data_IF_270664113137
#
_entry.id   IF_270664113137
#
_cell.length_a   1.000
_cell.length_b   1.000
_cell.length_c   1.000
_cell.angle_alpha   90.00
_cell.angle_beta   90.00
_cell.angle_gamma   90.00
#
_symmetry.space_group_name_H-M   'P 1'
#
loop_
_entity.id
_entity.type
_entity.pdbx_description
1 polymer ?
#
# COMPACT_ATOMS: atom_id res chain seq x y z
N UNK A 1 22.07 24.27 -64.41
CA UNK A 1 21.23 24.69 -63.10
C UNK A 1 20.11 24.31 -63.10
N UNK A 2 19.50 22.50 -62.47
CA UNK A 2 19.11 22.34 -62.20
C UNK A 2 18.88 21.27 -61.39
N UNK A 3 19.58 21.41 -59.73
CA UNK A 3 19.03 20.78 -58.77
C UNK A 3 18.67 19.99 -58.43
N UNK A 4 19.39 18.68 -57.42
CA UNK A 4 19.59 18.10 -56.42
C UNK A 4 17.78 17.31 -56.72
N UNK A 5 17.93 16.16 -57.10
CA UNK A 5 17.73 14.45 -57.00
C UNK A 5 18.10 13.49 -57.03
N UNK A 6 19.51 14.02 -56.37
CA UNK A 6 20.11 12.66 -55.81
C UNK A 6 20.25 11.39 -54.91
N UNK A 7 19.87 10.68 -54.82
CA UNK A 7 19.77 9.25 -53.53
C UNK A 7 18.57 9.12 -52.56
N UNK A 8 17.58 9.13 -53.13
CA UNK A 8 16.36 8.63 -52.21
C UNK A 8 16.27 6.69 -52.37
N UNK A 9 16.52 6.11 -53.58
CA UNK A 9 15.71 4.97 -54.08
C UNK A 9 15.62 3.92 -54.00
N UNK A 10 17.15 3.53 -52.91
CA UNK A 10 17.80 2.25 -52.66
C UNK A 10 17.80 2.28 -51.43
N UNK A 11 17.22 2.53 -50.75
CA UNK A 11 17.24 2.72 -48.83
C UNK A 11 16.35 1.95 -48.08
N UNK A 12 15.76 0.93 -49.35
CA UNK A 12 14.24 -0.24 -48.77
C UNK A 12 14.64 -1.54 -49.24
N UNK A 13 15.89 -1.93 -48.11
CA UNK A 13 16.44 -3.31 -48.77
C UNK A 13 16.57 -3.33 -46.92
N UNK A 14 15.59 -4.04 -45.94
CA UNK A 14 15.43 -4.64 -44.97
C UNK A 14 16.56 -4.76 -44.36
N UNK A 15 16.57 -3.78 -43.53
CA UNK A 15 17.03 -4.10 -41.75
C UNK A 15 16.03 -4.97 -40.82
N UNK A 16 16.53 -6.45 -41.38
CA UNK A 16 16.10 -7.14 -40.53
C UNK A 16 17.26 -7.10 -39.47
N UNK A 17 16.75 -6.46 -38.56
CA UNK A 17 17.53 -6.46 -36.92
C UNK A 17 17.91 -7.73 -36.77
N UNK A 18 19.05 -8.51 -37.01
CA UNK A 18 19.52 -10.06 -36.37
C UNK A 18 19.94 -9.88 -34.62
N UNK A 19 18.70 -9.65 -34.08
CA UNK A 19 18.83 -9.89 -32.39
C UNK A 19 19.68 -10.56 -32.22
N UNK A 20 20.95 -10.74 -31.72
CA UNK A 20 21.68 -11.76 -31.02
C UNK A 20 21.16 -12.07 -29.53
N UNK A 21 20.76 -13.30 -29.63
CA UNK A 21 19.86 -13.75 -28.33
C UNK A 21 21.61 -14.26 -27.64
N UNK A 22 22.16 -12.97 -26.56
CA UNK A 22 22.88 -13.49 -25.42
C UNK A 22 22.13 -14.47 -25.09
N UNK A 23 22.54 -15.63 -24.74
CA UNK A 23 22.61 -16.52 -24.06
C UNK A 23 23.08 -16.41 -22.48
N UNK A 24 22.03 -15.69 -21.72
CA UNK A 24 22.34 -15.79 -20.33
C UNK A 24 22.09 -16.68 -19.41
N UNK A 25 23.96 -17.34 -19.49
CA UNK A 25 23.58 -18.51 -18.03
C UNK A 25 23.81 -18.57 -17.02
N UNK A 26 22.89 -18.69 -15.90
CA UNK A 26 22.77 -18.55 -14.58
C UNK A 26 23.50 -19.53 -14.20
N UNK A 27 23.98 -19.22 -12.83
CA UNK A 27 24.69 -20.68 -12.03
C UNK A 27 23.29 -21.41 -11.06
N UNK A 28 24.07 -22.49 -10.86
CA UNK A 28 22.60 -23.26 -10.39
C UNK A 28 22.28 -22.84 -8.76
N UNK A 29 23.54 -22.55 -8.12
CA UNK A 29 23.44 -21.55 -7.03
C UNK A 29 22.49 -20.96 -6.81
N UNK A 30 22.64 -19.70 -8.09
CA UNK A 30 21.58 -18.64 -7.83
C UNK A 30 20.34 -19.38 -8.44
N UNK A 31 19.95 -20.13 -8.81
CA UNK A 31 18.80 -20.74 -9.59
C UNK A 31 17.92 -21.22 -8.05
N UNK A 32 18.98 -22.44 -6.99
CA UNK A 32 17.93 -22.71 -6.23
C UNK A 32 17.93 -21.55 -5.17
N UNK A 33 18.97 -20.25 -4.67
CA UNK A 33 18.60 -19.20 -4.19
C UNK A 33 17.33 -18.95 -4.84
N UNK A 34 16.59 -18.55 -6.07
CA UNK A 34 15.76 -17.96 -6.68
C UNK A 34 14.67 -18.38 -6.47
N UNK A 35 14.54 -19.95 -5.98
CA UNK A 35 13.72 -21.29 -6.19
C UNK A 35 13.06 -21.02 -4.82
N UNK A 36 14.07 -20.80 -3.70
CA UNK A 36 14.22 -21.29 -2.21
C UNK A 36 13.56 -19.11 -1.81
N UNK A 37 13.58 -18.91 -2.63
CA UNK A 37 12.54 -17.26 -2.19
C UNK A 37 11.38 -17.69 -2.66
N UNK A 38 11.22 -18.56 -3.40
CA UNK A 38 9.33 -18.74 -4.23
C UNK A 38 8.91 -19.87 -3.35
N UNK A 39 9.62 -20.81 -2.82
CA UNK A 39 9.36 -21.75 -1.78
C UNK A 39 8.72 -20.80 -0.02
N UNK A 40 9.91 -19.76 0.03
CA UNK A 40 9.80 -19.32 1.49
C UNK A 40 8.14 -18.16 1.10
N UNK A 41 7.25 -18.24 -0.28
CA UNK A 41 6.49 -17.10 0.17
C UNK A 41 6.82 -16.02 -0.51
N UNK A 42 8.35 -15.88 -0.10
CA UNK A 42 8.68 -13.48 -0.26
C UNK A 42 8.42 -13.24 -1.69
N UNK A 43 8.56 -14.34 -2.81
CA UNK A 43 8.13 -13.60 -3.83
C UNK A 43 7.42 -14.70 -4.37
N UNK A 44 6.37 -14.06 -5.73
CA UNK A 44 6.04 -14.98 -6.56
C UNK A 44 6.74 -14.81 -8.03
N UNK A 45 6.42 -15.98 -9.11
CA UNK A 45 7.77 -16.20 -10.33
C UNK A 45 8.11 -14.98 -10.58
N UNK A 46 6.78 -13.93 -11.37
CA UNK A 46 6.86 -12.65 -11.73
C UNK A 46 7.48 -11.31 -10.92
N UNK A 47 7.18 -11.00 -9.65
CA UNK A 47 8.35 -10.58 -9.09
C UNK A 47 9.89 -11.20 -8.65
N UNK A 48 9.68 -12.46 -8.32
CA UNK A 48 11.23 -12.65 -8.62
C UNK A 48 12.31 -12.51 -9.98
N UNK A 49 11.68 -13.17 -10.98
CA UNK A 49 11.92 -12.62 -12.24
C UNK A 49 12.34 -10.51 -12.25
N UNK A 50 11.38 -9.81 -11.68
CA UNK A 50 11.78 -8.64 -11.78
C UNK A 50 12.86 -8.20 -10.43
N UNK A 51 12.48 -8.85 -9.22
CA UNK A 51 13.50 -8.40 -8.40
C UNK A 51 15.36 -8.74 -8.70
N UNK A 52 15.23 -9.99 -9.20
CA UNK A 52 16.23 -10.38 -9.55
C UNK A 52 17.18 -10.72 -10.90
N UNK A 53 16.42 -9.42 -11.53
CA UNK A 53 16.62 -8.77 -12.95
C UNK A 53 16.77 -10.35 -14.08
N UNK A 54 15.78 -11.25 -13.76
CA UNK A 54 15.49 -12.03 -14.69
C UNK A 54 14.99 -11.94 -16.28
N UNK A 55 15.19 -11.76 -17.60
CA UNK A 55 14.27 -11.26 -19.09
C UNK A 55 12.99 -12.33 -19.32
N UNK A 56 12.75 -13.62 -18.39
CA UNK A 56 11.60 -13.85 -19.02
C UNK A 56 10.99 -14.98 -17.80
N UNK A 57 10.03 -15.00 -17.40
CA UNK A 57 8.92 -16.15 -16.69
C UNK A 57 9.37 -17.30 -16.78
N UNK A 58 8.69 -17.55 -18.41
CA UNK A 58 9.36 -18.72 -18.85
C UNK A 58 10.99 -19.40 -18.53
N UNK A 59 11.78 -18.50 -18.02
CA UNK A 59 13.12 -19.06 -16.98
C UNK A 59 12.99 -19.80 -15.93
N UNK A 60 12.53 -18.48 -14.96
CA UNK A 60 12.13 -19.59 -13.78
C UNK A 60 11.04 -20.42 -13.48
N UNK A 61 10.16 -20.80 -14.51
CA UNK A 61 8.95 -21.74 -14.91
C UNK A 61 10.23 -23.00 -14.86
N UNK A 62 10.70 -22.75 -15.83
CA UNK A 62 11.41 -23.61 -16.42
C UNK A 62 12.13 -24.54 -15.72
N UNK A 63 13.52 -23.41 -14.35
CA UNK A 63 13.83 -24.09 -13.23
C UNK A 63 12.82 -24.61 -12.44
N UNK A 64 11.61 -24.08 -11.85
CA UNK A 64 10.47 -24.82 -11.03
C UNK A 64 10.70 -26.32 -11.70
N UNK A 65 10.01 -26.10 -13.20
CA UNK A 65 9.97 -27.70 -13.29
C UNK A 65 10.99 -28.84 -13.10
N UNK A 66 11.87 -28.11 -13.65
CA UNK A 66 13.84 -29.30 -13.39
C UNK A 66 14.02 -29.53 -12.06
N UNK A 67 13.47 -28.88 -11.04
CA UNK A 67 13.44 -28.71 -9.67
C UNK A 67 12.57 -29.60 -8.99
N UNK A 68 11.46 -29.97 -9.58
CA UNK A 68 10.30 -30.56 -9.16
C UNK A 68 9.39 -30.00 -8.43
N UNK A 69 9.44 -28.73 -8.70
CA UNK A 69 8.14 -28.02 -7.69
C UNK A 69 7.40 -27.00 -8.73
N UNK A 70 6.70 -28.56 -8.90
CA UNK A 70 5.60 -28.16 -10.39
C UNK A 70 4.23 -27.79 -9.60
N UNK A 71 3.91 -28.02 -7.83
CA UNK A 71 3.00 -27.55 -7.21
C UNK A 71 3.15 -25.56 -7.29
N UNK A 72 3.92 -25.21 -7.41
CA UNK A 72 4.37 -23.72 -7.10
C UNK A 72 3.93 -23.16 -8.46
N UNK A 73 4.15 -23.80 -9.65
CA UNK A 73 3.69 -23.33 -10.75
C UNK A 73 2.01 -23.06 -11.16
N UNK A 74 1.43 -23.77 -10.49
CA UNK A 74 -0.27 -23.37 -10.03
C UNK A 74 -0.43 -22.63 -8.73
N UNK A 75 0.39 -22.73 -7.70
CA UNK A 75 0.24 -21.81 -6.81
C UNK A 75 0.15 -20.57 -7.05
N UNK A 76 -1.07 -19.61 -7.58
CA UNK A 76 -0.88 -17.84 -7.54
C UNK A 76 -0.61 -17.74 -6.31
N UNK A 77 0.30 -17.88 -5.90
CA UNK A 77 1.16 -16.60 -4.38
C UNK A 77 0.37 -15.70 -4.59
N UNK A 78 -0.81 -15.09 -4.09
CA UNK A 78 -1.46 -13.66 -5.09
C UNK A 78 -1.00 -12.96 -3.62
N UNK A 79 0.38 -12.93 -3.33
CA UNK A 79 1.03 -11.92 -2.70
C UNK A 79 0.49 -10.75 -2.52
N UNK A 80 0.46 -10.12 -4.43
CA UNK A 80 0.37 -9.13 -4.80
C UNK A 80 -1.29 -8.34 -4.71
N UNK A 81 -1.93 -8.76 -4.72
CA UNK A 81 -3.55 -8.83 -4.44
C UNK A 81 -3.99 -8.76 -2.81
N UNK A 82 -3.26 -9.83 -2.09
CA UNK A 82 -4.25 -9.70 -0.45
C UNK A 82 -3.44 -8.25 0.01
N UNK A 83 -2.55 -8.01 -0.11
CA UNK A 83 -2.14 -6.49 0.42
C UNK A 83 -3.60 -5.79 0.04
N UNK A 84 -4.28 -5.08 -0.90
CA UNK A 84 -5.05 -4.39 -1.45
C UNK A 84 -6.17 -4.50 -0.67
N UNK A 85 -6.57 -5.84 -0.64
CA UNK A 85 -8.00 -6.22 -0.36
C UNK A 85 -7.82 -6.29 1.37
N UNK A 86 -6.77 -6.82 2.01
CA UNK A 86 -6.29 -6.66 3.37
C UNK A 86 -6.36 -5.37 3.77
N UNK A 87 -5.48 -4.28 3.36
CA UNK A 87 -5.55 -2.78 3.77
C UNK A 87 -7.04 -1.97 3.43
N UNK A 88 -7.98 -2.38 2.65
CA UNK A 88 -9.10 -2.05 2.03
C UNK A 88 -10.36 -2.60 3.61
N UNK A 89 -10.05 -4.10 4.25
CA UNK A 89 -10.97 -4.07 5.03
C UNK A 89 -10.44 -3.83 6.68
N UNK A 90 -8.84 -3.82 6.70
CA UNK A 90 -8.31 -2.37 7.90
C UNK A 90 -9.04 -1.65 8.00
N UNK A 91 -8.74 -0.61 6.67
CA UNK A 91 -8.82 0.71 6.61
C UNK A 91 -10.86 1.18 6.25
N UNK A 92 -11.59 0.00 6.45
CA UNK A 92 -12.98 -0.33 6.76
C UNK A 92 -13.00 -0.90 8.30
N UNK A 93 -12.24 -1.60 8.74
CA UNK A 93 -12.24 -1.94 10.35
C UNK A 93 -12.04 -0.42 11.05
N UNK A 94 -11.19 0.21 10.71
CA UNK A 94 -10.83 1.75 11.64
C UNK A 94 -12.07 2.41 11.18
N UNK A 95 -12.10 2.25 10.10
CA UNK A 95 -13.64 3.69 9.93
C UNK A 95 -14.63 3.19 11.21
N UNK A 96 -14.82 1.95 11.15
CA UNK A 96 -16.19 1.23 11.77
C UNK A 96 -15.72 1.84 13.31
N UNK A 97 -14.20 1.57 13.62
CA UNK A 97 -14.39 2.13 15.73
C UNK A 97 -14.25 3.53 15.22
N UNK A 98 -13.95 3.85 14.44
CA UNK A 98 -13.61 5.79 14.53
C UNK A 98 -14.83 6.13 14.72
N UNK A 99 -16.23 5.84 13.68
CA UNK A 99 -17.41 5.78 13.73
C UNK A 99 -18.17 5.70 14.96
N UNK A 100 -17.75 4.71 15.93
CA UNK A 100 -18.66 4.30 16.96
C UNK A 100 -17.96 4.80 17.97
N UNK A 101 -16.53 5.59 18.16
CA UNK A 101 -15.64 6.30 19.10
C UNK A 101 -16.76 8.00 19.16
N UNK A 102 -16.62 8.42 17.99
CA UNK A 102 -17.17 9.57 17.41
C UNK A 102 -19.14 9.22 18.03
N UNK A 103 -19.67 8.59 17.88
CA UNK A 103 -20.64 8.35 18.29
C UNK A 103 -20.95 8.68 19.75
N UNK A 104 -20.27 7.44 20.65
CA UNK A 104 -20.45 7.68 22.17
C UNK A 104 -19.70 8.92 22.44
N UNK A 105 -18.59 10.16 21.74
CA UNK A 105 -18.81 10.72 22.15
C UNK A 105 -19.55 11.98 21.66
N UNK A 106 -20.34 12.06 20.89
CA UNK A 106 -21.30 12.70 20.14
C UNK A 106 -22.57 12.68 21.42
N UNK A 107 -22.59 11.42 21.90
CA UNK A 107 -23.81 11.55 22.52
C UNK A 107 -23.53 12.09 24.10
N UNK A 108 -22.35 11.86 24.69
CA UNK A 108 -22.00 12.40 25.80
C UNK A 108 -22.13 13.82 25.86
N UNK A 109 -21.86 14.55 24.52
CA UNK A 109 -21.40 15.83 24.35
C UNK A 109 -22.94 16.56 24.10
N UNK A 110 -24.00 16.27 23.78
CA UNK A 110 -25.37 16.29 23.49
C UNK A 110 -26.03 15.90 25.08
N UNK A 111 -25.88 15.26 25.88
CA UNK A 111 -26.16 14.88 27.32
C UNK A 111 -25.62 16.29 28.06
N UNK A 112 -24.67 16.12 27.69
CA UNK A 112 -24.18 17.60 28.95
C UNK A 112 -24.34 18.77 28.57
N UNK A 113 -24.50 19.10 27.31
CA UNK A 113 -25.35 20.34 26.64
C UNK A 113 -27.12 19.93 27.83
N UNK A 114 -27.30 19.15 27.10
CA UNK A 114 -29.01 19.20 28.16
C UNK A 114 -28.38 19.28 29.42
N UNK A 115 -28.06 18.67 30.02
CA UNK A 115 -27.73 18.84 31.36
C UNK A 115 -27.38 20.41 32.08
N UNK A 116 -26.70 21.07 31.39
CA UNK A 116 -26.77 22.59 31.24
C UNK A 116 -27.99 23.51 31.10
N UNK A 117 -28.71 22.79 30.52
CA UNK A 117 -29.58 23.61 30.19
C UNK A 117 -30.72 23.13 31.06
N UNK A 118 -30.85 21.78 31.68
CA UNK A 118 -31.34 21.98 32.61
C UNK A 118 -31.22 22.31 33.96
N UNK A 119 -30.12 22.50 34.24
CA UNK A 119 -29.28 23.70 35.72
C UNK A 119 -29.73 24.41 35.39
N UNK A 120 -29.54 25.41 34.42
CA UNK A 120 -30.33 26.32 34.06
C UNK A 120 -31.57 27.22 34.20
N UNK A 121 -32.38 25.57 33.45
CA UNK A 121 -33.71 25.99 33.91
C UNK A 121 -34.57 26.21 35.23
N UNK A 122 -34.36 24.95 35.72
CA UNK A 122 -34.85 24.47 36.85
C UNK A 122 -33.88 24.66 38.14
N UNK A 123 -32.72 24.95 38.32
CA UNK A 123 -31.73 24.79 39.24
C UNK A 123 -31.51 26.89 39.42
N UNK A 124 -31.79 27.45 37.87
CA UNK A 124 -31.00 28.64 37.66
C UNK A 124 -29.64 29.18 37.69
N UNK A 125 -28.90 27.57 37.89
CA UNK A 125 -27.53 27.71 38.02
C UNK A 125 -26.87 28.04 37.14
N UNK A 126 -26.01 29.05 36.41
CA UNK A 126 -25.19 29.14 35.17
C UNK A 126 -24.17 28.38 34.91
N UNK A 127 -23.59 27.11 34.64
CA UNK A 127 -22.48 26.66 34.87
C UNK A 127 -21.17 26.85 33.87
N UNK A 128 -21.83 27.59 32.71
CA UNK A 128 -20.63 28.06 32.20
C UNK A 128 -19.67 29.14 33.09
N UNK A 129 -21.17 30.22 33.56
CA UNK A 129 -20.13 31.23 34.08
C UNK A 129 -19.44 30.77 35.51
N UNK A 130 -20.24 29.85 36.27
CA UNK A 130 -19.41 29.03 36.82
C UNK A 130 -17.71 28.79 36.54
N UNK A 131 -18.02 27.78 35.40
CA UNK A 131 -16.76 27.16 35.14
C UNK A 131 -15.88 28.61 34.90
N UNK A 132 -15.83 29.42 34.21
CA UNK A 132 -15.04 30.62 33.67
C UNK A 132 -14.59 31.40 35.19
N UNK A 133 -15.42 31.19 35.98
CA UNK A 133 -14.78 31.87 37.22
C UNK A 133 -13.62 31.28 37.55
N UNK A 134 -14.30 30.25 38.04
CA UNK A 134 -13.68 28.34 38.39
C UNK A 134 -12.33 28.81 38.15
N UNK A 135 -11.98 28.70 36.83
CA UNK A 135 -10.74 28.68 36.22
C UNK A 135 -10.25 29.52 35.97
N UNK A 136 -10.52 31.16 36.26
CA UNK A 136 -9.69 32.38 36.53
C UNK A 136 -9.13 32.09 37.69
N UNK A 137 -10.03 31.45 38.32
CA UNK A 137 -9.37 31.40 40.08
C UNK A 137 -8.37 30.82 40.44
N UNK A 138 -8.52 29.42 39.72
CA UNK A 138 -7.11 28.69 40.29
C UNK A 138 -6.13 29.20 38.98
N UNK A 139 -6.17 29.73 37.74
CA UNK A 139 -5.02 30.45 37.51
C UNK A 139 -4.86 31.42 37.68
N UNK A 140 -5.17 31.70 38.70
CA UNK A 140 -4.79 33.02 39.60
C UNK A 140 -3.40 32.51 40.90
N UNK A 141 -4.24 31.54 41.15
CA UNK A 141 -3.31 30.77 42.75
C UNK A 141 -2.13 29.96 42.33
N UNK A 142 -2.30 29.44 40.66
CA UNK A 142 -1.01 29.24 40.08
C UNK A 142 0.04 30.27 39.94
N UNK A 143 -0.38 31.44 39.50
CA UNK A 143 0.76 32.50 39.31
C UNK A 143 0.54 33.50 40.38
N UNK A 144 0.35 33.24 41.67
CA UNK A 144 0.41 33.98 42.97
C UNK A 144 1.21 32.80 43.94
N UNK A 145 1.51 31.83 42.90
CA UNK A 145 2.13 30.96 44.22
C UNK A 145 3.75 30.87 43.39
#
# INVERSE_FOLDING_TARGET
>A
MVSVACSVLEKVVIERQEKMTTTTRYSEAFKRKVIQSIEDGKYNQTQAMKHYGIKGSVTVRGWLKKYGKNHLIGKIVRVETDNELNRLKEAEKKIRELEKALLDVTIENVLYKSLVKVAKRDLNIDLKKTMVILYRRIQRSFRES
#
